data_IF_257644881700
#
_entry.id   IF_257644881700
#
_cell.length_a   1.000
_cell.length_b   1.000
_cell.length_c   1.000
_cell.angle_alpha   90.00
_cell.angle_beta   90.00
_cell.angle_gamma   90.00
#
_symmetry.space_group_name_H-M   'P 1'
#
loop_
_entity.id
_entity.type
_entity.pdbx_description
1 polymer ?
#
# COMPACT_ATOMS: atom_id res chain seq x y z
N UNK A 1 -14.41 -4.94 -3.75
CA UNK A 1 -12.88 -4.22 -3.52
C UNK A 1 -12.25 -5.62 -3.87
N UNK A 2 -11.46 -5.49 -4.88
CA UNK A 2 -10.48 -6.10 -5.37
C UNK A 2 -8.94 -6.57 -4.40
N UNK A 3 -8.97 -7.70 -3.38
CA UNK A 3 -7.47 -8.08 -3.05
C UNK A 3 -6.53 -8.18 -3.65
N UNK A 4 -6.18 -6.94 -4.61
CA UNK A 4 -4.37 -7.08 -5.19
C UNK A 4 -4.03 -7.01 -3.60
N UNK A 5 -2.86 -7.78 -4.38
CA UNK A 5 -1.48 -7.85 -3.41
C UNK A 5 -0.35 -6.90 -3.79
N UNK A 6 -0.19 -5.83 -2.44
CA UNK A 6 0.77 -4.90 -2.74
C UNK A 6 1.42 -5.00 -3.65
N UNK A 7 1.69 -4.28 -4.63
CA UNK A 7 2.67 -3.98 -5.82
C UNK A 7 4.19 -3.94 -5.37
N UNK A 8 4.90 -4.30 -5.49
CA UNK A 8 6.29 -4.56 -4.86
C UNK A 8 7.48 -4.27 -5.85
N UNK A 9 8.05 -2.87 -5.36
CA UNK A 9 9.48 -2.22 -6.60
C UNK A 9 10.47 -3.00 -6.13
N UNK A 10 11.33 -2.76 -6.88
CA UNK A 10 12.73 -3.89 -6.99
C UNK A 10 13.51 -3.00 -8.28
N UNK A 11 14.60 -2.49 -7.80
CA UNK A 11 15.26 -1.48 -8.58
C UNK A 11 14.44 -0.36 -9.99
N UNK A 12 14.47 -1.20 -10.85
CA UNK A 12 13.57 -0.10 -11.75
C UNK A 12 12.02 -0.68 -12.50
N UNK A 13 11.83 -2.15 -11.45
CA UNK A 13 10.61 -2.68 -11.73
C UNK A 13 9.75 -2.74 -10.86
N UNK A 14 8.63 -2.77 -11.37
CA UNK A 14 7.51 -2.76 -10.47
C UNK A 14 6.57 -4.22 -10.33
N UNK A 15 6.38 -5.31 -9.52
CA UNK A 15 5.85 -6.51 -9.77
C UNK A 15 4.22 -6.40 -9.02
N UNK A 16 3.46 -7.31 -9.21
CA UNK A 16 2.16 -7.57 -8.83
C UNK A 16 1.71 -9.09 -9.32
N UNK A 17 0.67 -9.14 -8.38
CA UNK A 17 -0.03 -10.39 -8.71
C UNK A 17 -1.41 -10.24 -8.26
N UNK A 18 -2.44 -10.95 -8.97
CA UNK A 18 -3.69 -11.03 -8.94
C UNK A 18 -4.45 -12.23 -8.76
N UNK A 19 -5.38 -12.48 -8.36
CA UNK A 19 -5.81 -13.74 -8.37
C UNK A 19 -7.88 -13.55 -8.70
N UNK A 20 -8.30 -14.10 -9.97
CA UNK A 20 -10.02 -14.52 -10.40
C UNK A 20 -9.93 -15.72 -10.09
N UNK A 21 -11.40 -15.75 -8.73
CA UNK A 21 -11.70 -14.82 -8.03
C UNK A 21 -10.93 -14.61 -7.12
N UNK A 22 -10.65 -12.86 -6.49
CA UNK A 22 -9.87 -12.48 -5.54
C UNK A 22 -9.52 -13.75 -4.13
N UNK A 23 -10.80 -14.10 -3.95
CA UNK A 23 -10.56 -15.23 -2.75
C UNK A 23 -10.29 -16.52 -2.97
N UNK A 24 -9.17 -17.48 -2.80
CA UNK A 24 -8.68 -18.64 -3.58
C UNK A 24 -9.30 -19.48 -2.58
N UNK A 25 -10.06 -20.50 -2.84
CA UNK A 25 -10.97 -21.64 -2.21
C UNK A 25 -9.93 -22.74 -2.30
N UNK A 26 -10.09 -23.67 -1.54
CA UNK A 26 -9.21 -25.06 -1.62
C UNK A 26 -10.25 -26.01 -2.26
N UNK A 27 -9.83 -26.64 -3.37
CA UNK A 27 -10.53 -28.00 -3.91
C UNK A 27 -10.70 -28.65 -2.58
N UNK A 28 -11.84 -29.91 -2.91
CA UNK A 28 -12.63 -30.66 -1.91
C UNK A 28 -12.75 -32.37 -2.76
N UNK A 29 -12.99 -33.29 -1.92
CA UNK A 29 -13.22 -34.48 -2.75
C UNK A 29 -14.41 -34.23 -3.66
N UNK A 30 -14.40 -34.55 -4.99
CA UNK A 30 -15.72 -34.69 -5.81
C UNK A 30 -16.04 -32.72 -6.27
N UNK A 31 -15.23 -31.74 -5.95
CA UNK A 31 -15.00 -30.19 -6.21
C UNK A 31 -13.88 -29.72 -6.15
N UNK A 32 -13.55 -29.27 -7.67
CA UNK A 32 -12.32 -28.99 -7.80
C UNK A 32 -12.51 -27.70 -7.59
N UNK A 33 -11.54 -26.58 -6.91
CA UNK A 33 -11.65 -25.15 -7.04
C UNK A 33 -10.57 -24.60 -8.20
N UNK A 34 -10.75 -23.36 -8.61
CA UNK A 34 -9.68 -23.01 -9.82
C UNK A 34 -9.75 -21.47 -9.54
N UNK A 35 -8.26 -20.80 -10.54
CA UNK A 35 -8.40 -19.81 -10.01
C UNK A 35 -7.20 -19.71 -11.02
N UNK A 36 -7.55 -17.76 -11.87
CA UNK A 36 -7.03 -17.58 -13.13
C UNK A 36 -5.78 -16.73 -11.68
N UNK A 37 -4.24 -16.98 -12.41
CA UNK A 37 -3.13 -15.71 -11.68
C UNK A 37 -2.78 -15.27 -12.63
N UNK A 38 -3.08 -13.44 -12.67
CA UNK A 38 -2.60 -12.39 -13.37
C UNK A 38 -0.99 -12.38 -12.54
N UNK A 39 0.16 -12.05 -13.16
CA UNK A 39 1.40 -11.44 -12.59
C UNK A 39 1.61 -10.59 -13.73
N UNK A 40 2.36 -9.30 -13.05
CA UNK A 40 2.58 -8.43 -14.11
C UNK A 40 3.96 -7.73 -13.65
N UNK A 41 4.77 -7.69 -13.99
CA UNK A 41 6.13 -6.95 -14.53
C UNK A 41 5.98 -5.37 -15.23
N UNK A 42 6.12 -4.35 -13.87
CA UNK A 42 6.13 -2.80 -15.46
C UNK A 42 7.66 -2.02 -15.47
N UNK A 43 7.67 -1.18 -15.65
CA UNK A 43 8.74 -0.28 -15.31
C UNK A 43 8.55 0.42 -14.32
N UNK A 44 8.99 0.65 -13.32
CA UNK A 44 8.50 1.71 -12.11
C UNK A 44 9.40 2.93 -12.75
N UNK A 45 11.25 3.23 -13.16
CA UNK A 45 11.69 4.20 -13.38
C UNK A 45 11.42 5.11 -14.48
N UNK A 46 11.52 6.34 -14.36
CA UNK A 46 11.45 7.70 -15.04
C UNK A 46 12.37 7.17 -16.47
N UNK A 47 13.29 6.43 -16.37
CA UNK A 47 13.69 6.14 -17.81
C UNK A 47 13.30 4.80 -18.57
N UNK A 48 12.20 4.18 -17.81
CA UNK A 48 12.07 2.81 -18.63
C UNK A 48 12.52 1.45 -18.00
N UNK A 49 12.70 0.59 -17.83
CA UNK A 49 13.73 -0.54 -18.00
C UNK A 49 13.60 -1.28 -18.92
N UNK A 50 14.43 -2.13 -19.19
CA UNK A 50 14.75 -3.23 -19.83
C UNK A 50 14.22 -4.57 -19.27
N UNK A 51 13.63 -5.18 -20.05
CA UNK A 51 13.21 -6.57 -19.71
C UNK A 51 13.53 -7.61 -20.91
N UNK A 52 14.16 -8.76 -20.80
CA UNK A 52 14.49 -9.85 -20.90
C UNK A 52 13.64 -11.04 -21.55
N UNK A 53 13.18 -11.37 -19.60
CA UNK A 53 12.57 -12.53 -19.79
C UNK A 53 11.72 -12.33 -18.50
N UNK A 54 10.76 -12.78 -18.40
CA UNK A 54 9.86 -13.03 -17.41
C UNK A 54 9.29 -13.97 -16.24
N UNK A 55 9.52 -14.70 -15.09
CA UNK A 55 9.33 -15.79 -14.97
C UNK A 55 7.85 -15.53 -13.56
N UNK A 56 6.99 -16.77 -14.00
CA UNK A 56 6.21 -16.83 -12.65
C UNK A 56 6.29 -18.42 -12.33
N UNK A 57 6.42 -18.31 -10.92
CA UNK A 57 6.68 -19.59 -10.46
C UNK A 57 5.52 -20.01 -9.55
N UNK A 58 4.97 -21.23 -9.48
CA UNK A 58 3.48 -21.34 -8.66
C UNK A 58 3.57 -22.29 -8.29
N UNK A 59 3.92 -22.74 -7.07
CA UNK A 59 4.63 -23.87 -6.16
C UNK A 59 3.01 -25.30 -6.48
N UNK A 60 3.83 -26.27 -6.78
CA UNK A 60 2.90 -27.35 -7.18
C UNK A 60 3.05 -28.63 -6.03
N UNK A 61 2.43 -29.01 -5.54
CA UNK A 61 1.85 -29.72 -4.09
C UNK A 61 1.04 -30.49 -3.12
N UNK A 62 0.84 -30.89 -2.49
CA UNK A 62 -0.26 -30.83 -1.70
C UNK A 62 -0.74 -30.91 -0.70
N UNK A 63 0.59 -29.85 0.13
CA UNK A 63 0.72 -29.26 1.40
C UNK A 63 0.25 -27.85 1.14
N UNK A 64 0.09 -27.48 2.35
CA UNK A 64 -0.45 -25.86 2.79
C UNK A 64 0.35 -25.23 1.69
N UNK A 65 1.66 -25.28 1.44
CA UNK A 65 2.32 -24.21 0.76
C UNK A 65 2.07 -24.11 -0.44
N UNK A 66 1.44 -25.30 -1.27
CA UNK A 66 1.55 -25.56 -2.41
C UNK A 66 0.28 -24.79 -2.75
N UNK A 67 0.23 -23.97 -3.88
CA UNK A 67 -0.80 -23.31 -4.83
C UNK A 67 -1.55 -24.80 -5.77
N UNK A 68 -1.17 -25.32 -6.55
CA UNK A 68 -1.96 -26.44 -7.11
C UNK A 68 -1.31 -27.91 -6.53
N UNK A 69 -1.74 -28.80 -7.17
CA UNK A 69 -1.47 -30.04 -7.39
C UNK A 69 -1.44 -30.45 -8.61
N UNK A 70 -1.83 -29.82 -9.76
CA UNK A 70 -1.93 -30.10 -11.04
C UNK A 70 -0.98 -29.30 -11.54
N UNK A 71 -0.07 -29.44 -12.76
CA UNK A 71 0.90 -28.50 -13.35
C UNK A 71 -0.01 -28.51 -14.64
N UNK A 72 -0.73 -29.53 -15.01
CA UNK A 72 -1.32 -30.08 -16.22
C UNK A 72 -2.44 -29.20 -16.71
N UNK A 73 -3.31 -28.39 -15.63
CA UNK A 73 -4.15 -28.21 -15.81
C UNK A 73 -3.64 -26.01 -16.13
N UNK A 74 -3.14 -25.85 -16.29
CA UNK A 74 -2.33 -24.58 -16.29
C UNK A 74 -2.26 -24.06 -17.10
N UNK A 75 -2.82 -22.82 -18.05
CA UNK A 75 -2.78 -22.37 -19.33
C UNK A 75 -2.35 -21.05 -19.23
N UNK A 76 -0.43 -21.08 -19.32
CA UNK A 76 -0.15 -19.96 -19.40
C UNK A 76 -0.28 -19.05 -20.82
N UNK A 77 -0.40 -17.89 -20.57
CA UNK A 77 -0.76 -16.63 -21.64
C UNK A 77 0.20 -15.61 -21.18
N UNK A 78 0.99 -14.51 -22.44
CA UNK A 78 0.99 -13.43 -22.42
C UNK A 78 0.07 -12.42 -23.03
N UNK A 79 0.17 -11.49 -22.49
CA UNK A 79 -0.55 -9.81 -23.16
C UNK A 79 0.31 -9.24 -24.39
N UNK A 80 1.06 -9.56 -24.27
CA UNK A 80 2.45 -8.45 -25.26
C UNK A 80 3.23 -9.20 -26.50
N UNK A 81 2.74 -8.81 -27.66
CA UNK A 81 3.59 -9.40 -28.57
C UNK A 81 5.21 -9.35 -28.76
N UNK A 82 5.45 -10.46 -29.38
CA UNK A 82 6.65 -10.43 -29.53
C UNK A 82 7.24 -11.46 -28.22
N UNK A 83 6.19 -11.98 -26.81
CA UNK A 83 6.73 -12.44 -25.36
C UNK A 83 6.34 -13.75 -26.29
N UNK A 84 7.43 -14.58 -25.76
CA UNK A 84 7.21 -16.17 -26.26
C UNK A 84 6.86 -16.98 -24.93
N UNK A 85 6.30 -17.63 -24.46
CA UNK A 85 6.34 -18.80 -23.98
C UNK A 85 7.79 -19.66 -23.92
N UNK A 86 9.05 -19.90 -22.91
CA UNK A 86 10.38 -20.28 -23.48
C UNK A 86 10.64 -21.39 -22.35
N UNK A 87 9.82 -22.05 -21.14
CA UNK A 87 9.57 -22.51 -20.44
C UNK A 87 8.17 -22.83 -19.70
N UNK A 88 7.93 -24.08 -19.66
CA UNK A 88 6.94 -24.61 -18.70
C UNK A 88 7.08 -26.33 -18.42
N UNK A 89 7.35 -25.86 -16.88
CA UNK A 89 7.34 -26.98 -15.84
C UNK A 89 7.76 -26.94 -14.77
N UNK A 90 7.29 -28.02 -13.79
CA UNK A 90 7.32 -28.04 -12.30
C UNK A 90 7.05 -27.07 -11.79
N UNK A 91 6.00 -25.97 -11.96
CA UNK A 91 5.45 -25.13 -11.49
C UNK A 91 6.25 -23.72 -12.30
N UNK A 92 6.64 -23.68 -13.29
CA UNK A 92 7.66 -22.43 -13.82
C UNK A 92 7.31 -21.92 -15.21
N UNK A 93 6.90 -21.01 -15.07
CA UNK A 93 6.49 -20.20 -16.74
C UNK A 93 7.18 -19.15 -17.12
N UNK A 94 7.99 -19.60 -17.88
CA UNK A 94 8.86 -18.40 -17.96
C UNK A 94 9.02 -17.87 -19.40
N UNK A 95 8.96 -16.24 -19.82
CA UNK A 95 8.47 -15.96 -20.96
C UNK A 95 9.75 -14.96 -21.56
N UNK A 96 10.17 -15.28 -22.54
CA UNK A 96 10.68 -14.35 -23.36
C UNK A 96 10.64 -13.55 -24.54
N UNK A 97 10.82 -12.54 -24.55
CA UNK A 97 11.09 -11.36 -25.90
C UNK A 97 11.71 -11.71 -27.00
N UNK A 98 11.22 -12.10 -28.04
CA UNK A 98 11.77 -12.80 -29.30
C UNK A 98 13.00 -12.07 -29.61
N UNK A 99 13.28 -10.85 -29.60
CA UNK A 99 14.76 -9.99 -29.91
C UNK A 99 15.66 -10.10 -28.50
N UNK A 100 15.37 -11.13 -27.73
CA UNK A 100 17.10 -10.91 -26.71
C UNK A 100 16.25 -9.87 -25.67
N UNK A 101 15.62 -8.82 -25.74
CA UNK A 101 14.65 -8.00 -25.05
C UNK A 101 13.72 -6.91 -25.32
N UNK A 102 13.39 -6.10 -24.23
CA UNK A 102 12.71 -5.10 -24.84
C UNK A 102 12.48 -3.93 -23.75
N UNK A 103 12.72 -2.79 -24.16
CA UNK A 103 12.37 -1.29 -23.83
C UNK A 103 11.25 -1.27 -23.19
N UNK A 104 10.71 -1.25 -21.63
CA UNK A 104 9.41 -0.62 -21.26
C UNK A 104 9.43 0.44 -20.85
N UNK A 105 8.79 1.52 -21.63
CA UNK A 105 8.45 2.77 -20.65
C UNK A 105 7.68 2.84 -19.94
N UNK A 106 8.41 3.93 -18.64
CA UNK A 106 7.43 3.81 -17.56
C UNK A 106 5.87 3.81 -17.18
N UNK A 107 5.33 3.08 -16.57
CA UNK A 107 4.14 2.50 -16.65
C UNK A 107 3.87 1.42 -17.39
N UNK A 108 4.43 1.16 -18.34
CA UNK A 108 4.31 -0.14 -19.33
C UNK A 108 4.77 -1.12 -18.66
N UNK A 109 4.15 -2.50 -19.31
CA UNK A 109 4.42 -3.46 -18.62
C UNK A 109 4.44 -4.80 -19.45
N UNK A 110 4.56 -6.11 -19.21
CA UNK A 110 4.34 -7.35 -19.59
C UNK A 110 3.18 -8.06 -18.41
N UNK A 111 1.91 -8.73 -18.76
CA UNK A 111 1.28 -9.09 -18.04
C UNK A 111 1.29 -10.55 -18.69
N UNK A 112 1.38 -11.84 -17.68
CA UNK A 112 1.21 -13.15 -17.59
C UNK A 112 -0.17 -13.69 -17.27
N UNK A 113 -0.81 -14.25 -17.43
CA UNK A 113 -1.93 -14.84 -17.09
C UNK A 113 -2.16 -16.71 -17.52
N UNK A 114 -1.78 -16.98 -15.94
CA UNK A 114 -1.84 -18.38 -15.51
C UNK A 114 -3.23 -18.91 -15.50
N UNK A 115 -3.81 -19.58 -16.71
CA UNK A 115 -5.78 -19.97 -16.57
C UNK A 115 -5.68 -21.11 -16.04
N UNK A 116 -7.23 -21.81 -15.55
CA UNK A 116 -7.13 -22.83 -14.83
C UNK A 116 -6.25 -23.47 -13.96
N UNK A 117 -5.71 -22.67 -12.91
CA UNK A 117 -4.83 -23.33 -11.64
C UNK A 117 -5.35 -23.98 -10.85
N UNK A 118 -5.79 -25.28 -11.12
CA UNK A 118 -6.55 -26.26 -9.84
C UNK A 118 -5.71 -25.73 -8.67
N UNK A 119 -6.34 -25.40 -7.74
CA UNK A 119 -6.10 -25.14 -6.04
C UNK A 119 -5.83 -26.70 -5.30
N UNK A 120 -5.56 -26.74 -4.92
CA UNK A 120 -4.78 -27.72 -4.14
C UNK A 120 -5.82 -27.76 -2.67
N UNK A 121 -5.76 -29.01 -1.90
CA UNK A 121 -7.24 -29.22 -1.16
C UNK A 121 -6.82 -28.51 0.36
N UNK A 122 -5.40 -28.00 0.31
CA UNK A 122 -4.73 -27.91 2.00
C UNK A 122 -4.91 -26.51 2.38
N UNK A 123 -5.17 -25.80 3.35
CA UNK A 123 -5.53 -24.76 3.49
C UNK A 123 -4.01 -23.99 4.21
N UNK A 124 -4.07 -22.65 3.59
CA UNK A 124 -3.08 -21.80 4.10
C UNK A 124 -2.15 -21.24 3.23
N UNK A 125 -1.16 -20.98 3.28
CA UNK A 125 -1.16 -20.05 2.36
C UNK A 125 0.29 -20.31 1.46
N UNK A 126 0.03 -19.81 -0.24
CA UNK A 126 1.52 -20.60 -1.23
C UNK A 126 2.01 -18.99 -1.43
N UNK A 127 3.38 -18.85 -2.00
CA UNK A 127 4.16 -17.98 -2.13
C UNK A 127 4.12 -18.59 -3.73
N UNK A 128 3.97 -17.17 -4.55
CA UNK A 128 4.17 -17.06 -5.70
C UNK A 128 5.26 -16.27 -6.15
N UNK A 129 6.54 -16.68 -6.83
CA UNK A 129 7.76 -15.85 -7.08
C UNK A 129 7.39 -15.58 -8.42
N UNK A 130 7.90 -14.14 -8.53
CA UNK A 130 8.21 -13.09 -9.74
C UNK A 130 9.44 -12.83 -9.79
N UNK A 131 9.90 -13.16 -11.11
CA UNK A 131 11.79 -13.01 -11.43
C UNK A 131 11.71 -12.70 -12.59
N UNK A 132 12.14 -12.03 -12.81
CA UNK A 132 13.68 -11.30 -14.41
C UNK A 132 14.98 -11.94 -14.13
N UNK A 133 15.13 -12.34 -14.65
CA UNK A 133 16.43 -13.13 -15.42
C UNK A 133 17.85 -12.48 -15.81
N UNK A 134 17.09 -11.56 -16.10
CA UNK A 134 18.63 -10.51 -17.12
C UNK A 134 18.78 -9.23 -15.62
N UNK A 135 17.31 -9.16 -15.03
CA UNK A 135 18.75 -7.89 -14.24
C UNK A 135 18.32 -8.38 -12.89
N UNK A 136 18.06 -9.62 -12.93
CA UNK A 136 18.68 -10.44 -11.29
C UNK A 136 17.31 -9.79 -10.25
N UNK A 137 16.08 -9.39 -10.58
CA UNK A 137 14.78 -8.50 -9.81
C UNK A 137 13.87 -10.21 -9.53
N UNK A 138 13.65 -9.93 -8.26
CA UNK A 138 12.62 -11.08 -7.52
C UNK A 138 11.59 -10.50 -6.93
N UNK A 139 10.38 -10.60 -6.64
CA UNK A 139 9.16 -10.84 -5.90
C UNK A 139 8.24 -11.56 -5.59
N UNK A 140 8.10 -11.39 -3.99
CA UNK A 140 6.89 -12.74 -3.88
C UNK A 140 6.01 -12.54 -2.96
N UNK A 141 4.61 -13.43 -3.54
CA UNK A 141 3.33 -12.92 -3.08
C UNK A 141 2.75 -13.54 -1.93
N UNK A 142 1.89 -13.51 -0.92
CA UNK A 142 1.56 -14.46 -0.15
C UNK A 142 -0.01 -14.83 -0.48
N UNK A 143 -0.38 -15.94 -1.10
CA UNK A 143 -1.81 -15.84 -1.55
C UNK A 143 -2.22 -16.98 -0.62
N UNK A 144 -3.71 -16.57 -0.02
CA UNK A 144 -4.05 -17.74 0.99
C UNK A 144 -5.04 -18.40 0.27
N UNK A 145 -4.87 -19.25 0.59
CA UNK A 145 -6.47 -20.50 0.42
C UNK A 145 -6.81 -20.58 1.41
N UNK A 146 -8.16 -20.39 1.37
CA UNK A 146 -9.07 -20.55 2.56
C UNK A 146 -10.38 -21.46 2.26
N UNK A 147 -10.73 -21.95 2.97
CA UNK A 147 -11.96 -22.90 3.16
C UNK A 147 -13.59 -22.55 2.49
N UNK A 148 -14.09 -22.83 2.10
CA UNK A 148 -15.01 -22.30 1.24
C UNK A 148 -16.28 -21.27 2.05
N UNK A 149 -15.99 -22.21 3.18
CA UNK A 149 -17.22 -21.87 4.39
C UNK A 149 -16.48 -19.98 5.11
N UNK A 150 -15.20 -20.17 4.81
CA UNK A 150 -14.53 -18.85 5.22
C UNK A 150 -15.19 -17.56 4.60
N UNK A 151 -15.74 -16.57 5.39
CA UNK A 151 -15.75 -15.23 5.15
C UNK A 151 -15.25 -14.35 6.27
N UNK A 152 -14.81 -13.46 5.91
CA UNK A 152 -14.29 -11.97 6.21
C UNK A 152 -15.01 -10.66 5.33
N UNK A 153 -15.73 -10.00 5.61
CA UNK A 153 -16.53 -9.39 4.86
C UNK A 153 -16.71 -8.10 5.82
N UNK A 154 -17.47 -7.05 5.09
CA UNK A 154 -18.20 -5.74 5.43
C UNK A 154 -17.69 -4.75 6.64
N UNK A 155 -16.32 -4.99 6.75
CA UNK A 155 -15.31 -4.03 8.09
C UNK A 155 -15.14 -2.81 7.41
N UNK A 156 -16.23 -1.95 8.17
CA UNK A 156 -16.58 -0.46 8.08
C UNK A 156 -16.20 0.33 9.38
N UNK A 157 -16.14 1.26 9.29
CA UNK A 157 -16.52 2.40 10.43
C UNK A 157 -18.22 2.89 10.41
N UNK A 158 -18.77 3.06 11.48
CA UNK A 158 -19.67 3.75 12.02
C UNK A 158 -19.75 5.27 11.02
N UNK A 159 -18.65 6.25 11.43
CA UNK A 159 -18.15 7.50 10.74
C UNK A 159 -16.74 7.36 9.97
N UNK A 160 -16.74 7.76 8.61
CA UNK A 160 -15.73 8.15 8.12
C UNK A 160 -14.47 9.04 8.56
N UNK A 161 -14.87 10.19 9.01
CA UNK A 161 -14.40 11.32 9.45
C UNK A 161 -14.95 11.42 11.11
N UNK A 162 -13.93 11.76 12.32
CA UNK A 162 -14.31 11.70 13.18
C UNK A 162 -13.52 12.77 14.36
N UNK A 163 -13.99 13.37 15.22
CA UNK A 163 -13.29 14.78 16.35
C UNK A 163 -12.09 14.09 16.72
N UNK A 164 -10.88 14.70 16.51
CA UNK A 164 -10.08 14.16 17.82
C UNK A 164 -10.30 14.08 18.91
N UNK A 165 -9.75 12.75 19.64
CA UNK A 165 -10.27 12.31 20.69
C UNK A 165 -11.63 11.45 20.93
N UNK A 166 -12.28 11.35 19.53
CA UNK A 166 -13.17 10.92 19.96
C UNK A 166 -13.07 9.01 19.42
N UNK A 167 -13.95 8.16 19.43
CA UNK A 167 -14.63 6.61 19.25
C UNK A 167 -14.65 6.60 18.16
N UNK A 168 -13.64 5.31 17.42
CA UNK A 168 -13.85 4.86 16.04
C UNK A 168 -15.03 3.93 16.67
N UNK A 169 -15.97 3.28 16.24
CA UNK A 169 -16.75 2.58 15.94
C UNK A 169 -16.60 1.29 14.67
N UNK A 170 -16.13 0.48 14.77
CA UNK A 170 -15.76 -0.80 14.20
C UNK A 170 -16.92 -1.83 13.53
N UNK A 171 -17.48 -2.16 12.71
CA UNK A 171 -18.12 -2.97 12.50
C UNK A 171 -17.51 -3.92 11.65
N UNK A 172 -17.63 -5.43 11.66
CA UNK A 172 -17.62 -6.62 10.42
C UNK A 172 -18.12 -7.83 10.43
N UNK A 173 -18.38 -8.38 9.46
CA UNK A 173 -18.84 -9.84 9.51
C UNK A 173 -18.18 -10.97 8.85
N UNK A 174 -18.00 -12.10 9.86
CA UNK A 174 -17.28 -13.11 10.07
C UNK A 174 -17.63 -14.56 10.06
N UNK A 175 -17.28 -15.75 8.83
CA UNK A 175 -17.88 -16.85 8.80
C UNK A 175 -16.22 -17.65 9.12
N UNK A 176 -16.74 -19.01 9.79
CA UNK A 176 -15.66 -20.23 10.14
C UNK A 176 -13.78 -19.29 9.64
N UNK A 177 -14.16 -18.52 10.57
CA UNK A 177 -12.59 -17.76 11.08
C UNK A 177 -12.32 -18.04 12.43
N UNK A 178 -10.70 -18.66 12.55
CA UNK A 178 -10.60 -19.60 13.70
C UNK A 178 -9.88 -18.41 14.59
N UNK A 179 -9.34 -17.30 14.68
CA UNK A 179 -8.82 -16.11 14.93
C UNK A 179 -8.60 -14.75 14.08
N UNK A 180 -9.31 -13.82 14.92
CA UNK A 180 -9.88 -12.45 14.16
C UNK A 180 -9.21 -11.68 15.23
N UNK A 181 -8.07 -10.69 14.86
CA UNK A 181 -7.01 -9.79 15.10
C UNK A 181 -7.66 -8.00 14.74
N UNK A 182 -7.47 -7.34 15.11
CA UNK A 182 -7.64 -6.05 14.72
C UNK A 182 -6.21 -5.46 15.22
N UNK A 183 -5.68 -4.40 13.83
CA UNK A 183 -4.39 -3.96 14.04
C UNK A 183 -4.76 -2.64 13.60
N UNK A 184 -4.23 -2.01 14.72
CA UNK A 184 -3.88 -0.35 14.37
C UNK A 184 -2.73 0.50 14.93
N UNK A 185 -2.10 1.36 14.47
CA UNK A 185 -0.66 1.68 14.61
C UNK A 185 0.09 0.51 15.39
N UNK A 186 0.60 0.62 16.03
CA UNK A 186 1.37 -0.54 17.09
C UNK A 186 0.51 -1.53 18.14
N UNK A 187 -0.66 -1.51 17.57
CA UNK A 187 -1.67 -2.00 18.40
C UNK A 187 -2.28 -3.24 18.44
N UNK A 188 -2.39 -4.35 18.38
CA UNK A 188 -2.54 -5.33 18.42
C UNK A 188 -4.10 -6.07 19.48
N UNK A 189 -5.50 -6.15 19.11
CA UNK A 189 -5.73 -6.51 19.52
C UNK A 189 -6.99 -7.72 19.13
N UNK A 190 -6.95 -8.98 20.04
CA UNK A 190 -7.96 -9.86 19.51
C UNK A 190 -9.81 -9.90 19.71
N UNK A 191 -9.75 -9.91 18.88
CA UNK A 191 -11.34 -9.61 18.09
C UNK A 191 -12.56 -10.73 17.69
N UNK A 192 -11.62 -12.16 18.35
CA UNK A 192 -12.30 -13.67 18.13
C UNK A 192 -13.39 -13.78 18.71
N UNK A 193 -14.57 -13.67 17.71
CA UNK A 193 -16.18 -14.01 17.95
C UNK A 193 -17.19 -12.93 18.20
N UNK A 194 -16.56 -11.97 17.90
CA UNK A 194 -16.80 -10.32 17.77
C UNK A 194 -17.29 -9.90 16.39
N UNK A 195 -18.01 -9.27 16.62
CA UNK A 195 -18.49 -8.57 14.70
C UNK A 195 -18.52 -6.71 14.96
N UNK A 196 -18.37 -6.37 16.12
CA UNK A 196 -17.89 -4.66 16.75
C UNK A 196 -17.16 -4.84 17.73
N UNK A 197 -16.36 -3.64 17.38
CA UNK A 197 -15.50 -3.03 18.89
C UNK A 197 -15.40 -1.39 18.54
N UNK A 198 -15.27 -0.99 19.46
CA UNK A 198 -15.06 0.74 19.83
C UNK A 198 -13.98 0.68 20.25
N UNK A 199 -13.33 1.54 19.32
CA UNK A 199 -11.39 2.32 19.36
C UNK A 199 -11.85 3.34 19.88
N UNK A 200 -11.54 4.01 21.39
CA UNK A 200 -11.75 5.45 22.03
C UNK A 200 -10.45 5.78 21.91
N UNK A 201 -10.19 7.54 21.57
CA UNK A 201 -9.09 8.11 21.74
C UNK A 201 -8.50 8.67 20.52
N UNK A 202 -8.88 8.19 19.79
CA UNK A 202 -8.38 8.21 18.07
C UNK A 202 -8.22 9.84 17.99
N UNK A 203 -6.47 10.38 17.57
CA UNK A 203 -6.27 11.52 17.61
C UNK A 203 -5.39 12.08 16.21
N UNK A 204 -5.58 10.51 15.34
CA UNK A 204 -4.88 11.03 14.18
C UNK A 204 -5.73 10.34 13.11
N UNK A 205 -5.42 10.40 11.93
CA UNK A 205 -6.14 9.25 10.60
C UNK A 205 -5.25 8.18 11.11
N UNK A 206 -5.88 7.02 11.17
CA UNK A 206 -5.35 5.90 11.88
C UNK A 206 -5.89 5.01 10.38
N UNK A 207 -5.15 3.83 10.37
CA UNK A 207 -5.73 2.97 9.31
C UNK A 207 -6.11 1.37 10.31
N UNK A 208 -7.15 0.86 10.08
CA UNK A 208 -7.31 -0.14 10.91
C UNK A 208 -7.25 -1.33 9.83
N UNK A 209 -6.57 -2.61 9.91
CA UNK A 209 -6.47 -3.68 9.46
C UNK A 209 -7.59 -4.95 10.69
N UNK A 210 -8.08 -5.34 9.73
CA UNK A 210 -8.84 -6.89 9.64
C UNK A 210 -8.10 -8.10 9.59
N UNK A 211 -7.98 -8.23 10.86
CA UNK A 211 -6.89 -10.16 9.87
C UNK A 211 -7.82 -11.15 10.68
N UNK A 212 -8.34 -11.76 9.43
CA UNK A 212 -8.98 -13.35 10.68
C UNK A 212 -8.48 -14.17 9.69
N UNK A 213 -8.48 -15.84 9.83
CA UNK A 213 -7.40 -17.04 10.17
C UNK A 213 -8.12 -17.96 9.69
N UNK A 214 -7.83 -18.95 9.04
CA UNK A 214 -8.35 -20.26 9.41
C UNK A 214 -6.95 -21.13 8.82
N UNK A 215 -6.72 -21.84 10.25
CA UNK A 215 -5.41 -22.42 10.29
C UNK A 215 -4.49 -21.52 10.03
N UNK A 216 -3.34 -21.94 9.25
CA UNK A 216 -2.53 -21.18 8.39
C UNK A 216 -2.50 -20.06 7.56
N UNK A 217 -3.92 -20.25 6.88
CA UNK A 217 -4.23 -19.24 6.13
C UNK A 217 -4.91 -17.67 6.71
N UNK A 218 -4.83 -16.43 6.26
CA UNK A 218 -4.60 -15.36 6.84
C UNK A 218 -5.52 -14.68 5.67
N UNK A 219 -6.48 -13.63 6.08
CA UNK A 219 -6.71 -12.30 4.76
C UNK A 219 -6.77 -11.34 5.92
N UNK A 220 -6.47 -10.16 4.79
CA UNK A 220 -6.80 -8.77 5.97
C UNK A 220 -7.50 -7.43 5.28
N UNK A 221 -8.53 -6.88 5.83
CA UNK A 221 -9.52 -5.66 5.43
C UNK A 221 -8.91 -4.83 5.60
N UNK A 222 -9.06 -3.95 5.05
CA UNK A 222 -8.38 -2.59 5.62
C UNK A 222 -9.48 -1.46 6.03
N UNK A 223 -9.15 -0.54 6.63
CA UNK A 223 -10.57 0.65 6.84
C UNK A 223 -9.80 2.05 7.35
N UNK A 224 -9.46 2.86 6.55
CA UNK A 224 -9.16 4.02 6.94
C UNK A 224 -10.41 5.10 7.97
N UNK A 225 -10.08 5.61 8.91
CA UNK A 225 -11.02 6.28 9.47
C UNK A 225 -9.92 7.64 9.79
N UNK A 226 -10.42 9.48 8.98
CA UNK A 226 -9.56 10.61 9.39
C UNK A 226 -10.44 11.03 10.58
N UNK A 227 -9.48 11.79 11.22
CA UNK A 227 -9.56 12.99 12.11
C UNK A 227 -9.66 13.99 11.81
N UNK A 228 -10.96 14.73 12.38
CA UNK A 228 -10.49 16.73 11.81
C UNK A 228 -9.86 17.26 13.04
N UNK A 229 -8.76 18.29 12.57
CA UNK A 229 -7.97 19.23 13.74
C UNK A 229 -7.05 17.56 14.00
N UNK A 230 -6.21 16.70 13.26
CA UNK A 230 -5.51 15.61 14.53
C UNK A 230 -4.25 16.10 15.25
N UNK A 231 -3.91 15.52 16.14
CA UNK A 231 -2.21 16.17 16.44
C UNK A 231 -1.34 15.34 15.80
N UNK A 232 -0.58 16.39 15.44
CA UNK A 232 0.15 16.25 14.67
C UNK A 232 1.32 16.70 15.22
N UNK A 233 2.42 15.48 15.07
CA UNK A 233 3.69 15.44 16.15
C UNK A 233 5.03 15.57 14.61
N UNK A 234 5.69 16.54 14.84
CA UNK A 234 6.73 16.83 13.97
C UNK A 234 8.11 16.57 14.79
N UNK A 235 9.17 16.01 14.24
CA UNK A 235 10.76 16.23 14.79
C UNK A 235 11.73 17.27 14.64
N UNK A 236 11.33 17.63 13.14
CA UNK A 236 11.83 19.02 12.76
C UNK A 236 10.50 19.66 11.88
N UNK A 237 10.61 20.84 12.47
CA UNK A 237 9.99 22.36 11.98
C UNK A 237 10.24 22.90 11.45
N UNK A 238 10.91 23.44 10.09
CA UNK A 238 11.40 24.22 9.49
C UNK A 238 9.96 25.01 8.88
N UNK A 239 10.09 26.50 9.10
CA UNK A 239 9.21 27.52 8.44
C UNK A 239 9.63 28.55 7.55
N UNK A 240 9.38 28.52 6.52
CA UNK A 240 10.21 29.71 5.65
C UNK A 240 9.31 30.56 5.52
N UNK A 241 7.93 30.72 5.79
CA UNK A 241 7.16 32.13 5.70
C UNK A 241 6.44 31.76 7.16
N UNK A 242 5.19 32.52 7.23
CA UNK A 242 4.34 32.37 8.70
C UNK A 242 3.69 31.27 8.93
N UNK A 243 4.01 31.23 10.26
CA UNK A 243 3.14 30.19 11.58
C UNK A 243 2.24 30.89 11.81
N UNK A 244 1.03 30.83 11.56
CA UNK A 244 -0.13 30.96 12.09
C UNK A 244 -0.82 29.85 13.73
N UNK A 245 -0.48 29.64 14.74
CA UNK A 245 -0.85 28.82 15.90
C UNK A 245 -1.30 29.72 17.19
N UNK A 246 -2.41 29.23 17.40
CA UNK A 246 -3.27 29.90 18.71
C UNK A 246 -2.49 29.45 20.21
N UNK A 247 -1.55 28.79 20.05
CA UNK A 247 -1.00 28.81 21.30
C UNK A 247 0.35 28.08 21.01
N UNK A 248 1.79 28.23 21.41
CA UNK A 248 2.95 27.50 21.23
C UNK A 248 3.74 27.61 22.43
N UNK A 249 3.72 26.65 23.03
CA UNK A 249 4.59 25.41 24.30
C UNK A 249 5.94 25.05 23.81
N UNK A 250 7.14 25.89 24.68
CA UNK A 250 8.11 24.90 24.27
C UNK A 250 8.60 23.79 25.50
N UNK A 251 8.29 22.69 25.95
CA UNK A 251 9.42 21.87 26.96
C UNK A 251 10.38 22.23 27.16
N UNK A 252 11.46 22.43 25.81
CA UNK A 252 12.96 22.60 26.39
C UNK A 252 13.39 24.00 25.76
N UNK A 253 13.21 24.70 26.51
CA UNK A 253 14.12 26.24 25.95
C UNK A 253 15.43 26.40 26.26
N UNK A 254 16.40 25.75 25.06
CA UNK A 254 17.46 26.35 24.27
C UNK A 254 17.07 26.60 23.06
N UNK A 255 17.37 27.86 22.43
CA UNK A 255 17.09 28.02 21.15
C UNK A 255 16.51 28.70 20.69
N UNK A 256 15.09 28.91 21.13
CA UNK A 256 13.89 29.36 20.77
C UNK A 256 14.03 30.82 20.62
N UNK A 257 14.15 31.85 19.78
CA UNK A 257 14.19 33.15 20.19
C UNK A 257 13.04 33.93 19.15
N UNK A 258 11.90 34.52 19.85
CA UNK A 258 10.82 35.09 19.31
C UNK A 258 11.25 36.47 18.98
N UNK A 259 11.45 36.76 18.04
CA UNK A 259 11.76 38.46 17.59
C UNK A 259 10.36 38.83 16.96
N UNK A 260 9.94 40.04 17.37
CA UNK A 260 8.46 39.90 17.19
C UNK A 260 8.80 41.13 15.77
N UNK A 261 8.15 41.06 15.16
CA UNK A 261 8.29 41.71 13.49
C UNK A 261 7.79 43.18 13.77
N UNK A 262 8.54 43.99 13.88
CA UNK A 262 9.10 45.20 14.20
C UNK A 262 7.75 45.76 12.80
N UNK A 263 6.83 46.32 13.02
CA UNK A 263 6.12 47.22 12.92
C UNK A 263 7.08 48.39 11.96
N UNK A 264 6.93 48.37 9.97
CA UNK A 264 7.87 49.62 9.93
C UNK A 264 7.81 51.05 10.59
N UNK A 265 8.14 51.75 11.15
CA UNK A 265 7.94 52.95 11.70
C UNK A 265 7.36 54.07 10.61
N UNK A 266 6.53 54.65 10.54
CA UNK A 266 5.86 55.52 9.75
C UNK A 266 6.74 57.04 10.19
N UNK A 267 7.98 56.89 9.87
CA UNK A 267 8.65 58.33 10.07
C UNK A 267 8.23 59.40 8.72
N UNK A 268 7.64 59.97 9.15
CA UNK A 268 7.37 61.38 8.45
C UNK A 268 6.87 62.27 9.64
N UNK A 269 7.74 63.07 10.02
CA UNK A 269 7.93 64.39 10.87
C UNK A 269 8.95 65.31 10.65
N UNK A 270 8.48 66.20 9.73
CA UNK A 270 8.96 67.84 9.72
C UNK A 270 10.35 68.23 10.13
N UNK A 271 11.02 69.08 9.24
CA UNK A 271 12.26 69.92 9.91
C UNK A 271 11.47 71.08 8.97
N UNK A 272 11.67 72.31 10.30
CA UNK A 272 11.31 73.50 10.02
C UNK A 272 12.59 73.91 9.46
N UNK A 273 12.50 74.94 8.63
CA UNK A 273 13.62 75.80 7.75
C UNK A 273 13.18 77.42 8.53
N UNK A 274 14.81 77.36 9.27
CA UNK A 274 14.53 78.78 9.92
C UNK A 274 15.19 79.65 9.03
N UNK A 275 14.79 80.99 9.07
CA UNK A 275 15.37 82.05 8.68
C UNK A 275 16.24 82.93 9.20
N UNK A 276 17.06 83.60 8.31
CA UNK A 276 17.92 84.28 9.22
C UNK A 276 18.01 85.65 8.15
N UNK A 277 17.84 86.95 8.32
CA UNK A 277 17.80 88.13 7.50
C UNK A 277 19.09 89.01 7.53
N UNK A 278 19.17 89.72 6.88
CA UNK A 278 20.24 90.94 7.04
C UNK A 278 20.57 91.27 5.54
N UNK A 279 20.31 92.66 4.91
CA UNK A 279 20.49 93.11 4.20
C UNK A 279 21.86 94.00 3.81
N UNK A 280 21.97 94.62 2.50
CA UNK A 280 22.53 95.50 1.95
C UNK A 280 22.58 96.30 0.80
N UNK A 281 21.89 96.84 -0.27
CA UNK A 281 22.32 97.66 -0.98
C UNK A 281 22.67 99.33 -0.58
N UNK A 282 22.84 100.03 -1.23
CA UNK A 282 23.03 100.53 -2.80
C UNK A 282 24.37 101.28 -3.75
N UNK A 283 23.94 100.83 -5.09
CA UNK A 283 24.04 102.08 -5.95
C UNK A 283 24.66 101.38 -7.31
#
# INVERSE_FOLDING_TARGET
>A
MTTSTPTTVRGALAFDVRTEPDRVRVSRPGQDSYVTVTAAVSAAASGGAHVAEFGVRVPIGTTSAHLSSDVGSIKPSVDRAGWLLVESGQGTFAFAHENGGEHLPQGAGVIVTLDGVKVNAAVGMAEITLETFDVDASARFMIAKLPEAFALTDFRAAEDVIGSGDTAELTWRSSSVTQLQLLYDDVMVDVTGRERIDVAGVRHTTVFYLRGSSGAAWTTLSKIVSVHDPDIRVNDLTVTGTLTTGRLESRVAHGVRFAAASTPESDTARRPFAEAAGETEPS
#
